data_IF_230942331497
#
_entry.id   IF_230942331497
#
_cell.length_a   1.000
_cell.length_b   1.000
_cell.length_c   1.000
_cell.angle_alpha   90.00
_cell.angle_beta   90.00
_cell.angle_gamma   90.00
#
_symmetry.space_group_name_H-M   'P 1'
#
loop_
_entity.id
_entity.type
_entity.pdbx_description
1 polymer ?
#
# COMPACT_ATOMS: atom_id res chain seq x y z
N UNK A 1 63.05 -4.42 -28.22
CA UNK A 1 64.15 -3.33 -27.36
C UNK A 1 62.54 -2.20 -27.75
N UNK A 2 61.68 -1.41 -26.86
CA UNK A 2 62.36 -0.71 -25.22
C UNK A 2 62.16 0.10 -25.63
N UNK A 3 61.46 0.78 -24.68
CA UNK A 3 60.75 1.89 -23.71
C UNK A 3 60.74 3.45 -24.98
N UNK A 4 58.62 4.10 -24.52
CA UNK A 4 58.33 4.53 -23.35
C UNK A 4 59.40 5.99 -23.05
N UNK A 5 58.64 6.88 -23.61
CA UNK A 5 58.37 7.75 -22.05
C UNK A 5 57.79 8.84 -23.01
N UNK A 6 56.46 9.82 -22.51
CA UNK A 6 56.33 10.79 -21.27
C UNK A 6 56.37 12.54 -22.15
N UNK A 7 55.06 12.69 -22.10
CA UNK A 7 54.54 13.39 -21.23
C UNK A 7 53.63 14.51 -21.68
N UNK A 8 51.85 14.43 -20.58
CA UNK A 8 51.18 15.56 -21.24
C UNK A 8 51.51 16.41 -20.43
N UNK A 9 51.11 17.64 -20.53
CA UNK A 9 49.37 18.40 -19.81
C UNK A 9 48.51 19.15 -20.65
N UNK A 10 47.16 18.90 -20.56
CA UNK A 10 46.36 19.37 -19.84
C UNK A 10 46.25 21.00 -19.71
N UNK A 11 44.73 21.55 -20.22
CA UNK A 11 44.43 22.50 -19.87
C UNK A 11 43.55 23.11 -21.38
N UNK A 12 42.58 22.92 -21.35
CA UNK A 12 41.05 23.39 -21.88
C UNK A 12 40.14 22.63 -21.62
N UNK A 13 39.12 22.64 -20.57
CA UNK A 13 38.01 22.11 -20.62
C UNK A 13 37.00 22.56 -19.55
N UNK A 14 37.13 23.69 -19.84
CA UNK A 14 35.97 24.87 -18.76
C UNK A 14 35.22 25.70 -20.07
N UNK A 15 34.08 25.93 -20.58
CA UNK A 15 33.40 26.72 -20.87
C UNK A 15 32.73 26.09 -21.91
N UNK A 16 31.16 25.61 -21.55
CA UNK A 16 30.34 24.80 -22.13
C UNK A 16 29.69 24.01 -21.48
N UNK A 17 29.06 24.18 -20.68
CA UNK A 17 28.11 23.75 -19.77
C UNK A 17 27.73 25.20 -18.71
N UNK A 18 26.31 25.80 -19.65
CA UNK A 18 25.63 27.06 -18.84
C UNK A 18 24.46 27.19 -20.35
N UNK A 19 23.13 26.56 -19.57
CA UNK A 19 22.36 26.48 -20.27
C UNK A 19 21.06 25.42 -21.19
N UNK A 20 20.69 24.45 -20.16
CA UNK A 20 19.51 23.49 -20.20
C UNK A 20 19.86 23.35 -18.59
N UNK A 21 19.00 23.83 -18.09
CA UNK A 21 18.48 24.11 -16.73
C UNK A 21 17.25 23.42 -16.82
N UNK A 22 16.92 22.28 -17.58
CA UNK A 22 15.38 21.57 -17.37
C UNK A 22 15.25 21.66 -15.73
N UNK A 23 14.69 22.35 -15.26
CA UNK A 23 14.18 23.07 -13.60
C UNK A 23 12.76 21.45 -13.68
N UNK A 24 13.55 20.32 -13.08
CA UNK A 24 13.46 19.25 -12.40
C UNK A 24 12.95 20.01 -11.72
N UNK A 25 11.47 20.83 -11.15
CA UNK A 25 10.45 21.19 -10.19
C UNK A 25 11.23 19.72 -8.92
N UNK A 26 11.64 20.72 -8.11
CA UNK A 26 11.91 19.53 -6.92
C UNK A 26 10.75 19.29 -6.32
N UNK A 27 10.32 17.98 -6.69
CA UNK A 27 8.93 17.71 -6.08
C UNK A 27 9.43 17.78 -4.53
N UNK A 28 8.26 18.52 -3.77
CA UNK A 28 8.48 19.26 -2.27
C UNK A 28 8.42 17.48 -1.69
N UNK A 29 9.50 17.62 -0.87
CA UNK A 29 9.67 16.17 -0.21
C UNK A 29 8.28 15.98 0.63
N UNK A 30 8.20 15.00 0.72
CA UNK A 30 6.74 14.24 1.04
C UNK A 30 7.08 14.74 2.49
N UNK A 31 5.71 15.78 3.38
CA UNK A 31 5.76 15.77 4.28
C UNK A 31 6.04 14.09 5.02
N UNK A 32 7.01 14.53 6.12
CA UNK A 32 7.79 13.16 6.68
C UNK A 32 6.47 11.85 6.95
N UNK A 33 6.26 10.57 5.99
CA UNK A 33 5.16 10.16 5.84
C UNK A 33 4.14 10.05 7.12
N UNK A 34 4.75 9.70 7.86
CA UNK A 34 4.61 9.64 9.44
C UNK A 34 3.59 10.37 10.08
N UNK A 35 3.50 11.95 9.28
CA UNK A 35 2.84 13.14 10.12
C UNK A 35 1.23 12.66 9.20
N UNK A 36 1.36 11.94 8.18
CA UNK A 36 -0.15 11.76 6.90
C UNK A 36 -1.19 11.99 8.07
N UNK A 37 -2.25 12.51 7.81
CA UNK A 37 -3.10 12.40 9.04
C UNK A 37 -3.95 11.17 8.70
N UNK A 38 -3.73 10.68 7.17
CA UNK A 38 -4.27 9.12 7.33
C UNK A 38 -3.25 7.70 7.88
N UNK A 39 -2.38 8.30 8.10
CA UNK A 39 -1.42 6.80 8.81
C UNK A 39 -1.61 7.39 10.17
N UNK A 40 -2.17 8.89 10.88
CA UNK A 40 -1.99 8.66 12.19
C UNK A 40 -3.15 8.24 12.78
N UNK A 41 -4.74 8.68 11.83
CA UNK A 41 -6.01 8.31 11.88
C UNK A 41 -6.42 6.61 11.24
N UNK A 42 -4.89 6.09 11.13
CA UNK A 42 -5.15 4.05 10.37
C UNK A 42 -6.08 3.57 11.85
N UNK A 43 -7.12 3.33 11.52
CA UNK A 43 -7.56 2.48 12.37
C UNK A 43 -6.81 1.10 13.48
N UNK A 44 -6.74 0.87 14.44
CA UNK A 44 -6.61 -0.82 14.86
C UNK A 44 -7.17 -1.91 14.19
N UNK A 45 -6.17 -2.62 13.25
CA UNK A 45 -6.85 -4.00 12.70
C UNK A 45 -7.66 -4.49 13.72
N UNK A 46 -8.90 -4.88 13.36
CA UNK A 46 -9.47 -5.96 14.11
C UNK A 46 -9.81 -6.71 13.21
N UNK A 47 -10.04 -8.39 13.90
CA UNK A 47 -10.12 -9.57 12.92
C UNK A 47 -10.26 -9.67 11.14
N UNK A 48 -9.20 -9.52 10.59
CA UNK A 48 -9.39 -9.80 9.05
C UNK A 48 -9.67 -8.49 8.40
N UNK A 49 -9.57 -7.39 8.99
CA UNK A 49 -9.16 -5.51 8.84
C UNK A 49 -8.24 -5.19 7.98
N UNK A 50 -6.77 -5.94 8.00
CA UNK A 50 -5.32 -5.61 7.78
C UNK A 50 -5.57 -4.65 6.49
N UNK A 51 -6.20 -5.79 5.24
CA UNK A 51 -6.03 -5.63 4.03
C UNK A 51 -6.79 -4.23 3.73
N UNK A 52 -8.24 -3.56 4.26
CA UNK A 52 -8.94 -2.67 3.95
C UNK A 52 -8.33 -1.37 4.94
N UNK A 53 -7.54 -1.76 5.74
CA UNK A 53 -6.63 -0.80 6.15
C UNK A 53 -6.00 -0.41 5.56
N UNK A 54 -4.63 -1.19 5.41
CA UNK A 54 -3.76 -0.93 4.40
C UNK A 54 -4.76 -0.41 2.71
N UNK A 55 -5.22 -0.79 2.40
CA UNK A 55 -5.63 -0.50 1.16
C UNK A 55 -5.83 0.85 0.98
N UNK A 56 -6.89 1.38 2.12
CA UNK A 56 -7.47 2.76 2.21
C UNK A 56 -6.55 4.01 2.60
N UNK A 57 -5.33 2.72 3.31
CA UNK A 57 -4.09 4.26 3.81
C UNK A 57 -3.28 4.48 2.92
N UNK A 58 -2.64 3.81 1.44
CA UNK A 58 -2.14 3.69 0.41
C UNK A 58 -2.57 4.68 -0.41
N UNK A 59 -3.88 4.00 -0.46
CA UNK A 59 -4.87 4.73 -1.73
C UNK A 59 -5.12 6.41 -1.74
N UNK A 60 -5.72 6.71 -0.65
CA UNK A 60 -5.85 7.81 -0.10
C UNK A 60 -4.63 9.12 0.25
N UNK A 61 -3.19 8.41 0.74
CA UNK A 61 -1.77 8.88 0.28
C UNK A 61 -1.54 8.55 -1.33
N UNK A 62 -1.65 8.07 -2.22
CA UNK A 62 -1.44 7.92 -3.00
C UNK A 62 -2.37 8.99 -4.63
N UNK A 63 -3.46 9.00 -4.04
CA UNK A 63 -4.80 9.42 -4.51
C UNK A 63 -4.76 10.84 -4.47
N UNK A 64 -5.39 11.36 -5.40
CA UNK A 64 -5.75 12.91 -5.58
C UNK A 64 -6.73 13.05 -5.29
N UNK A 65 -6.91 14.46 -4.06
CA UNK A 65 -8.08 15.29 -3.95
C UNK A 65 -8.66 15.90 -5.05
N UNK A 66 -9.71 15.87 -5.05
CA UNK A 66 -10.79 16.12 -5.89
C UNK A 66 -10.56 17.71 -6.06
N UNK A 67 -10.19 18.45 -7.46
CA UNK A 67 -10.06 20.11 -7.58
C UNK A 67 -11.19 20.39 -7.57
N UNK A 68 -11.72 21.23 -6.66
CA UNK A 68 -12.55 22.50 -6.69
C UNK A 68 -14.30 21.28 -6.76
N UNK A 69 -15.39 22.00 -6.93
CA UNK A 69 -16.96 21.79 -6.92
C UNK A 69 -17.17 21.59 -8.24
N UNK A 70 -16.05 21.46 -9.12
CA UNK A 70 -16.16 20.60 -10.70
C UNK A 70 -17.54 19.76 -10.54
N UNK A 71 -18.75 19.90 -11.53
CA UNK A 71 -19.68 19.13 -11.42
C UNK A 71 -19.27 18.14 -11.94
N UNK A 72 -19.55 17.16 -12.07
CA UNK A 72 -19.08 15.67 -12.87
C UNK A 72 -20.35 15.73 -13.92
N UNK A 73 -20.63 16.11 -14.51
CA UNK A 73 -21.61 16.38 -15.32
C UNK A 73 -22.89 17.28 -14.72
N UNK A 74 -23.73 17.68 -15.57
CA UNK A 74 -25.02 18.49 -15.05
C UNK A 74 -25.84 17.77 -14.61
N UNK A 75 -25.64 16.47 -13.89
CA UNK A 75 -26.53 15.23 -13.13
C UNK A 75 -25.96 15.66 -11.97
N UNK A 76 -27.09 16.70 -10.87
CA UNK A 76 -26.76 16.74 -9.37
C UNK A 76 -26.77 15.35 -8.50
N UNK A 77 -26.70 14.06 -9.39
CA UNK A 77 -27.18 13.04 -8.75
C UNK A 77 -25.83 11.87 -9.31
N UNK A 78 -24.80 12.58 -9.77
CA UNK A 78 -23.52 12.22 -10.33
C UNK A 78 -22.73 12.79 -8.79
N UNK A 79 -22.60 14.40 -8.76
CA UNK A 79 -22.17 14.81 -7.76
C UNK A 79 -22.34 13.85 -6.39
N UNK A 80 -23.33 13.81 -6.24
CA UNK A 80 -24.23 12.95 -4.67
C UNK A 80 -23.62 11.47 -4.42
N UNK A 81 -23.29 11.07 -5.44
CA UNK A 81 -22.40 9.71 -5.25
C UNK A 81 -21.62 9.82 -5.13
N UNK A 82 -20.56 10.85 -5.28
CA UNK A 82 -19.00 11.27 -5.03
C UNK A 82 -18.62 11.55 -3.54
N UNK A 83 -19.80 11.67 -2.89
CA UNK A 83 -19.62 11.43 -1.35
C UNK A 83 -20.11 10.64 -0.91
N UNK A 84 -20.49 9.39 -1.35
CA UNK A 84 -21.11 8.40 -0.83
C UNK A 84 -19.44 7.11 -0.65
N UNK A 85 -19.79 6.91 0.80
CA UNK A 85 -18.33 6.01 1.02
C UNK A 85 -18.44 4.79 0.47
N UNK A 86 -19.81 3.93 -0.26
CA UNK A 86 -19.33 2.93 -0.85
C UNK A 86 -18.66 2.93 -2.10
N UNK A 87 -19.25 4.05 -2.51
CA UNK A 87 -18.34 4.08 -4.23
C UNK A 87 -17.26 4.74 -3.84
N UNK A 88 -16.65 5.07 -3.32
CA UNK A 88 -15.23 5.64 -2.64
C UNK A 88 -14.49 4.19 -2.50
N UNK A 89 -14.75 2.97 -1.48
CA UNK A 89 -14.22 2.25 -1.21
C UNK A 89 -14.39 1.62 -2.28
N UNK A 90 -15.68 1.28 -3.02
CA UNK A 90 -15.18 0.45 -4.26
C UNK A 90 -14.37 0.90 -5.28
N UNK A 91 -13.74 2.23 -5.42
CA UNK A 91 -12.73 2.82 -6.22
C UNK A 91 -11.43 2.40 -5.55
N UNK A 92 -11.20 2.30 -4.03
CA UNK A 92 -9.99 2.03 -3.37
C UNK A 92 -10.21 0.54 -3.91
N UNK A 93 -10.93 -0.16 -3.55
CA UNK A 93 -10.87 -1.81 -3.63
C UNK A 93 -10.23 -1.96 -5.10
N UNK A 94 -11.14 -1.68 -6.32
CA UNK A 94 -10.46 -2.17 -7.88
C UNK A 94 -8.74 -1.35 -7.91
N UNK A 95 -8.53 -0.69 -7.39
CA UNK A 95 -7.38 0.31 -7.55
C UNK A 95 -6.29 -0.60 -6.84
N UNK A 96 -6.33 -1.49 -5.94
CA UNK A 96 -5.28 -2.64 -5.78
C UNK A 96 -4.70 -3.27 -6.59
N UNK A 97 -5.16 -3.32 -7.99
CA UNK A 97 -4.25 -4.19 -9.18
C UNK A 97 -3.12 -3.28 -9.91
N UNK A 98 -3.38 -1.98 -9.09
CA UNK A 98 -2.37 -0.77 -9.09
C UNK A 98 -2.49 -0.10 -10.91
N UNK A 99 -3.36 -0.45 -11.38
CA UNK A 99 -4.04 0.43 -12.88
C UNK A 99 -4.19 1.91 -13.14
N UNK A 100 -4.57 2.24 -11.46
CA UNK A 100 -5.06 4.34 -11.53
C UNK A 100 -5.04 4.55 -10.50
N UNK A 101 -4.45 5.57 -9.76
CA UNK A 101 -4.83 6.43 -8.74
C UNK A 101 -6.25 6.75 -8.38
N UNK A 102 -7.19 6.67 -7.20
CA UNK A 102 -7.99 7.21 -6.78
C UNK A 102 -8.26 8.43 -6.79
N UNK A 103 -8.88 8.72 -7.13
CA UNK A 103 -9.65 10.64 -6.68
C UNK A 103 -10.81 10.62 -6.11
N UNK A 104 -10.62 11.11 -4.68
CA UNK A 104 -11.17 11.15 -3.52
C UNK A 104 -11.71 12.55 -3.41
N UNK A 105 -13.33 12.45 -2.82
CA UNK A 105 -13.51 13.66 -2.51
C UNK A 105 -12.62 14.46 -0.67
N UNK A 106 -12.96 15.76 -0.52
CA UNK A 106 -12.60 16.29 0.43
C UNK A 106 -13.39 16.19 1.81
N UNK A 107 -15.16 16.12 1.50
CA UNK A 107 -15.40 15.22 2.55
C UNK A 107 -16.53 13.90 2.23
N UNK A 108 -16.99 12.86 3.08
CA UNK A 108 -18.06 11.97 2.82
C UNK A 108 -19.02 12.10 3.91
N UNK A 109 -20.55 11.19 3.30
CA UNK A 109 -21.42 11.39 3.58
C UNK A 109 -21.19 9.93 4.49
N UNK A 110 -21.10 9.99 6.07
CA UNK A 110 -21.34 9.05 6.81
C UNK A 110 -22.74 9.22 8.06
N UNK A 111 -23.79 8.31 7.78
CA UNK A 111 -25.14 8.23 8.58
C UNK A 111 -25.99 10.20 8.40
N UNK A 112 -25.81 10.66 7.52
CA UNK A 112 -26.17 11.81 7.12
C UNK A 112 -25.04 12.77 7.45
N UNK A 113 -24.25 12.40 8.14
CA UNK A 113 -23.09 14.15 8.40
C UNK A 113 -22.28 14.03 7.63
N UNK A 114 -21.72 15.09 7.12
CA UNK A 114 -20.44 15.52 5.97
C UNK A 114 -19.28 15.62 6.70
N UNK A 115 -18.57 14.63 6.90
CA UNK A 115 -17.22 14.14 7.58
C UNK A 115 -15.91 14.75 6.17
N UNK A 116 -14.94 15.38 7.37
CA UNK A 116 -13.18 15.47 6.78
C UNK A 116 -12.95 14.12 6.31
N UNK A 117 -12.31 13.84 4.83
CA UNK A 117 -11.83 12.30 4.40
C UNK A 117 -10.49 12.03 5.37
N UNK A 118 -9.94 12.68 6.05
CA UNK A 118 -8.75 12.30 6.92
C UNK A 118 -9.56 12.18 8.50
N UNK A 119 -10.71 12.06 8.52
CA UNK A 119 -10.96 11.70 10.41
C UNK A 119 -11.26 10.25 10.35
N UNK A 120 -10.92 9.98 11.26
CA UNK A 120 -11.00 8.92 12.17
C UNK A 120 -12.31 7.79 11.74
N UNK A 121 -12.90 8.30 11.63
CA UNK A 121 -14.79 7.69 11.99
C UNK A 121 -14.54 7.28 10.29
N UNK A 122 -13.82 8.47 9.26
CA UNK A 122 -14.26 7.80 7.98
C UNK A 122 -13.18 6.87 7.39
N UNK A 123 -11.88 7.02 7.75
CA UNK A 123 -10.88 5.88 8.14
C UNK A 123 -11.60 4.51 8.39
N UNK A 124 -12.21 4.22 9.65
CA UNK A 124 -12.36 3.31 9.92
C UNK A 124 -14.00 2.79 9.49
N UNK A 125 -14.79 3.91 8.74
CA UNK A 125 -15.82 3.10 7.90
C UNK A 125 -15.08 2.99 6.39
N UNK A 126 -14.10 3.18 5.56
CA UNK A 126 -14.31 2.85 4.86
C UNK A 126 -13.02 1.88 4.45
N UNK A 127 -12.33 1.68 5.40
CA UNK A 127 -11.50 0.48 5.78
C UNK A 127 -12.04 -1.40 5.90
N UNK A 128 -13.58 -1.07 6.78
CA UNK A 128 -14.53 -1.43 7.32
C UNK A 128 -15.07 -2.23 5.59
N UNK A 129 -15.46 -1.38 4.90
CA UNK A 129 -16.07 -1.51 3.74
C UNK A 129 -15.57 -2.28 2.74
N UNK A 130 -14.09 -2.07 2.58
CA UNK A 130 -12.88 -2.12 1.21
C UNK A 130 -12.58 -4.09 2.16
N UNK A 131 -12.25 -3.78 3.29
CA UNK A 131 -12.41 -5.19 3.95
C UNK A 131 -13.55 -6.05 3.56
N UNK A 132 -14.82 -5.61 4.09
CA UNK A 132 -15.58 -6.95 3.62
C UNK A 132 -15.77 -6.73 1.89
N UNK A 133 -15.34 -6.23 0.89
CA UNK A 133 -15.79 -6.30 -0.27
C UNK A 133 -14.43 -7.62 -0.38
N UNK A 134 -13.09 -7.45 -0.09
CA UNK A 134 -11.65 -8.39 0.05
C UNK A 134 -12.49 -9.54 0.77
N UNK A 135 -13.17 -9.35 1.36
CA UNK A 135 -13.39 -10.82 2.15
C UNK A 135 -14.85 -11.54 1.59
N UNK A 136 -15.47 -10.69 0.94
CA UNK A 136 -16.12 -11.48 0.25
C UNK A 136 -15.70 -12.45 -0.97
N UNK A 137 -14.90 -11.57 -2.05
CA UNK A 137 -14.25 -12.15 -3.18
C UNK A 137 -13.43 -13.20 -2.65
N UNK A 138 -12.75 -13.15 -1.96
CA UNK A 138 -11.76 -14.12 -1.12
C UNK A 138 -12.29 -15.63 -0.12
N UNK A 139 -13.82 -15.40 0.04
CA UNK A 139 -14.77 -16.34 0.52
C UNK A 139 -14.91 -17.00 -1.01
N UNK A 140 -15.67 -16.33 -1.61
CA UNK A 140 -15.91 -17.00 -2.68
C UNK A 140 -14.40 -17.59 -3.65
N UNK A 141 -13.78 -17.42 -3.79
CA UNK A 141 -12.65 -17.87 -4.60
C UNK A 141 -12.36 -18.88 -4.00
N UNK A 142 -11.95 -18.55 -2.37
CA UNK A 142 -11.66 -20.11 -1.99
C UNK A 142 -11.97 -21.44 -1.40
N UNK A 143 -14.00 -21.13 -1.70
CA UNK A 143 -14.81 -21.83 -1.80
C UNK A 143 -14.86 -22.55 -3.52
N UNK A 144 -13.90 -22.31 -4.50
CA UNK A 144 -13.87 -23.22 -5.42
C UNK A 144 -12.65 -23.49 -5.68
N UNK A 145 -11.77 -25.24 -5.41
CA UNK A 145 -10.86 -26.00 -5.42
C UNK A 145 -9.47 -25.06 -6.65
N UNK A 146 -10.18 -25.08 -7.70
CA UNK A 146 -8.97 -24.63 -8.45
C UNK A 146 -8.48 -23.21 -8.98
N UNK A 147 -9.68 -22.37 -8.24
CA UNK A 147 -9.59 -20.71 -8.03
C UNK A 147 -8.98 -20.46 -6.46
N UNK A 148 -8.84 -21.35 -5.86
CA UNK A 148 -8.02 -21.66 -4.48
C UNK A 148 -6.99 -22.03 -4.79
N UNK A 149 -6.96 -22.65 -5.44
CA UNK A 149 -5.15 -23.04 -6.13
C UNK A 149 -4.53 -22.13 -6.62
N UNK A 150 -4.92 -21.31 -7.20
CA UNK A 150 -4.16 -20.14 -8.19
C UNK A 150 -4.12 -19.28 -7.33
N UNK A 151 -5.01 -18.77 -6.39
CA UNK A 151 -4.92 -17.95 -5.72
C UNK A 151 -3.70 -18.23 -4.68
N UNK A 152 -3.71 -19.05 -4.12
CA UNK A 152 -2.66 -19.46 -3.17
C UNK A 152 -1.21 -19.68 -3.94
N UNK A 153 -1.18 -20.04 -4.98
CA UNK A 153 -0.07 -20.00 -5.98
C UNK A 153 0.38 -18.15 -6.17
N UNK A 154 -0.51 -17.58 -6.27
CA UNK A 154 -0.07 -16.11 -6.52
C UNK A 154 0.46 -15.56 -5.35
N UNK A 155 -0.16 -16.31 -4.03
CA UNK A 155 0.19 -15.46 -2.52
C UNK A 155 1.70 -15.96 -2.38
N UNK A 156 2.43 -17.36 -3.49
CA UNK A 156 3.98 -17.83 -2.77
C UNK A 156 4.58 -16.74 -4.07
N UNK A 157 4.26 -16.21 -4.67
CA UNK A 157 5.44 -15.37 -5.57
C UNK A 157 5.90 -14.27 -4.89
N UNK A 158 6.65 -14.56 -4.19
CA UNK A 158 7.39 -13.56 -3.36
C UNK A 158 7.96 -12.28 -4.26
N UNK A 159 8.47 -11.12 -3.38
CA UNK A 159 8.99 -10.35 -3.74
C UNK A 159 10.51 -10.41 -4.24
N UNK A 160 11.10 -10.88 -5.24
CA UNK A 160 12.36 -11.73 -5.60
C UNK A 160 13.84 -11.11 -4.20
N UNK A 161 14.04 -10.45 -4.25
CA UNK A 161 14.73 -9.52 -3.23
C UNK A 161 14.58 -7.96 -3.48
N UNK A 162 15.92 -7.34 -2.05
CA UNK A 162 15.60 -5.65 -1.67
C UNK A 162 15.70 -4.85 -2.83
N UNK A 163 16.13 -5.43 -4.09
CA UNK A 163 15.87 -4.22 -5.54
C UNK A 163 14.77 -4.15 -6.15
N UNK A 164 14.12 -5.24 -5.80
CA UNK A 164 12.51 -5.85 -6.70
C UNK A 164 11.67 -4.81 -5.57
N UNK A 165 11.99 -5.08 -4.31
CA UNK A 165 11.58 -4.08 -2.99
C UNK A 165 11.42 -2.67 -2.89
N UNK A 166 12.63 -2.21 -3.37
CA UNK A 166 13.25 -0.69 -3.81
C UNK A 166 12.40 0.21 -5.11
N UNK A 167 12.36 -1.22 -5.98
CA UNK A 167 11.72 -0.33 -7.35
C UNK A 167 10.09 -0.57 -7.30
N UNK A 168 9.76 -1.18 -6.25
CA UNK A 168 8.14 -1.40 -5.91
C UNK A 168 7.79 0.21 -5.49
N UNK A 169 8.36 0.34 -4.43
CA UNK A 169 8.39 1.30 -3.49
C UNK A 169 8.73 3.03 -4.16
N UNK A 170 9.83 2.92 -4.96
CA UNK A 170 10.24 3.71 -5.58
C UNK A 170 9.26 4.16 -6.74
N UNK A 171 8.21 3.38 -7.25
CA UNK A 171 7.38 3.33 -8.14
C UNK A 171 6.10 3.67 -7.99
N UNK A 172 5.88 4.18 -6.43
CA UNK A 172 4.98 5.20 -5.65
C UNK A 172 5.37 6.48 -5.12
N UNK A 173 4.31 7.24 -5.59
CA UNK A 173 4.71 8.86 -5.44
C UNK A 173 5.22 9.38 -3.73
N UNK A 174 4.71 8.35 -2.63
CA UNK A 174 4.92 8.52 -1.79
C UNK A 174 5.66 7.49 -1.21
N UNK A 175 6.80 6.48 -1.94
CA UNK A 175 6.87 5.71 -1.81
C UNK A 175 6.77 4.49 -0.63
N UNK A 176 5.47 4.22 -0.57
CA UNK A 176 4.84 3.74 -0.01
C UNK A 176 3.64 2.50 -0.81
N UNK A 177 3.93 1.45 -0.12
CA UNK A 177 3.10 0.19 -0.57
C UNK A 177 2.46 -0.78 0.17
N UNK A 178 1.27 -1.15 0.15
CA UNK A 178 0.92 -2.26 0.80
C UNK A 178 1.37 -3.94 0.78
N UNK A 179 1.71 -4.66 1.51
CA UNK A 179 2.45 -5.76 0.96
C UNK A 179 1.20 -6.98 1.77
N UNK A 180 1.30 -7.96 1.37
CA UNK A 180 0.63 -9.03 2.17
C UNK A 180 1.57 -10.11 2.48
N UNK A 181 2.06 -10.43 3.64
CA UNK A 181 3.12 -11.11 4.40
C UNK A 181 2.64 -12.59 4.69
N UNK A 182 3.36 -13.66 4.52
CA UNK A 182 3.10 -14.96 4.98
C UNK A 182 3.97 -14.99 5.88
N UNK A 183 3.86 -15.24 7.08
CA UNK A 183 5.19 -16.06 8.48
C UNK A 183 4.34 -16.45 9.56
N UNK A 184 5.06 -15.71 10.67
CA UNK A 184 4.57 -15.97 12.01
C UNK A 184 5.38 -14.88 12.83
N UNK A 185 4.57 -15.36 14.08
CA UNK A 185 4.38 -14.04 15.16
C UNK A 185 4.79 -14.71 16.08
N UNK A 186 5.46 -14.93 17.12
CA UNK A 186 6.45 -15.28 18.28
C UNK A 186 5.80 -14.03 19.80
N UNK A 187 5.65 -14.68 20.64
CA UNK A 187 5.05 -14.06 21.92
C UNK A 187 5.80 -13.88 22.77
N UNK A 188 5.87 -13.18 23.97
CA UNK A 188 6.98 -13.18 25.06
C UNK A 188 7.12 -14.12 25.65
N UNK A 189 6.30 -15.13 25.72
CA UNK A 189 6.35 -16.78 26.17
C UNK A 189 6.86 -17.31 25.09
N UNK A 190 7.48 -16.97 23.93
CA UNK A 190 7.87 -18.06 23.33
C UNK A 190 6.86 -19.02 22.12
N UNK A 191 5.20 -18.53 22.36
CA UNK A 191 4.54 -18.96 21.65
C UNK A 191 4.60 -18.97 20.08
N UNK A 192 5.14 -19.19 18.87
CA UNK A 192 4.40 -19.68 17.41
C UNK A 192 3.30 -19.32 17.31
N UNK A 193 2.57 -18.34 16.44
CA UNK A 193 1.68 -18.46 15.68
C UNK A 193 1.91 -17.74 14.34
N UNK A 194 1.57 -18.86 13.22
CA UNK A 194 1.47 -18.55 11.95
C UNK A 194 0.38 -17.52 11.59
N UNK A 195 1.20 -16.78 10.61
CA UNK A 195 -0.22 -15.44 10.77
C UNK A 195 0.43 -15.20 9.18
N UNK A 196 -0.93 -14.73 8.50
CA UNK A 196 -0.85 -13.47 7.45
C UNK A 196 -1.35 -12.15 7.69
N UNK A 197 -1.10 -11.58 7.36
CA UNK A 197 -0.64 -10.07 7.71
C UNK A 197 -0.71 -9.68 6.52
N UNK A 198 -1.54 -7.95 6.30
CA UNK A 198 -1.31 -7.14 5.61
C UNK A 198 -0.66 -5.79 6.34
N UNK A 199 0.22 -5.10 5.71
CA UNK A 199 1.01 -3.68 6.29
C UNK A 199 1.82 -3.27 5.20
N UNK A 200 1.94 -2.06 5.31
CA UNK A 200 2.48 -1.15 4.42
C UNK A 200 3.90 -0.78 4.90
N UNK A 201 4.75 -0.81 3.65
CA UNK A 201 6.27 -0.41 3.90
C UNK A 201 6.33 0.49 3.04
N UNK A 202 7.53 1.68 3.86
CA UNK A 202 7.81 3.12 3.16
C UNK A 202 9.12 2.92 2.98
N UNK A 203 9.77 3.88 2.02
CA UNK A 203 11.49 4.06 1.91
C UNK A 203 11.56 5.80 2.43
N UNK A 204 11.83 5.76 3.79
CA UNK A 204 12.23 6.96 4.29
C UNK A 204 13.61 7.86 3.67
N UNK A 205 13.61 8.69 3.76
CA UNK A 205 14.24 9.98 2.97
C UNK A 205 15.61 9.41 3.39
N UNK A 206 15.96 8.82 4.66
CA UNK A 206 17.40 8.33 4.93
C UNK A 206 17.83 6.86 4.12
N UNK A 207 16.80 6.64 3.42
CA UNK A 207 16.86 5.29 2.90
C UNK A 207 16.25 3.82 3.76
N UNK A 208 16.19 4.08 4.54
CA UNK A 208 15.45 2.86 5.64
C UNK A 208 14.07 2.77 5.25
N UNK A 209 14.00 1.01 5.58
CA UNK A 209 12.34 1.35 5.16
C UNK A 209 11.80 0.73 6.47
N UNK A 210 10.97 1.38 6.76
CA UNK A 210 9.65 1.28 8.13
C UNK A 210 8.30 0.83 7.41
N UNK A 211 7.88 0.41 8.63
CA UNK A 211 6.40 -0.63 8.25
C UNK A 211 5.26 0.25 9.34
N UNK A 212 4.72 0.32 8.47
CA UNK A 212 3.00 1.38 9.35
C UNK A 212 2.38 -0.27 9.28
N UNK A 213 2.30 -0.76 10.58
CA UNK A 213 1.23 -2.09 10.83
C UNK A 213 0.00 -1.65 11.71
N UNK A 214 -0.90 -2.07 11.29
CA UNK A 214 -2.91 -1.71 11.41
C UNK A 214 -2.61 -1.97 12.58
N UNK A 215 -1.66 -3.10 13.26
CA UNK A 215 -2.13 -3.74 14.67
C UNK A 215 -1.54 -2.85 16.29
N UNK A 216 -0.58 -2.56 15.21
CA UNK A 216 -0.30 -0.83 16.46
C UNK A 216 0.14 0.48 15.38
N UNK A 217 -1.10 0.99 15.26
CA UNK A 217 -0.84 2.07 14.31
C UNK A 217 -0.69 3.13 14.34
N UNK A 218 -0.55 4.60 14.18
CA UNK A 218 -0.20 6.13 14.49
C UNK A 218 1.66 6.51 14.63
N UNK A 219 2.15 5.31 14.15
CA UNK A 219 4.01 5.08 14.40
C UNK A 219 4.28 4.27 13.37
N UNK A 220 5.27 4.56 12.87
CA UNK A 220 6.47 3.74 11.95
C UNK A 220 7.37 2.94 13.40
N UNK A 221 6.93 1.52 12.66
CA UNK A 221 7.51 0.54 13.12
C UNK A 221 9.48 0.58 12.08
N UNK A 222 10.85 0.41 13.27
CA UNK A 222 11.87 0.26 11.99
C UNK A 222 11.62 -1.42 12.21
N UNK A 223 12.02 -1.81 11.15
CA UNK A 223 12.14 -3.21 10.29
C UNK A 223 13.48 -3.96 9.41
N UNK A 224 13.87 -5.02 9.62
CA UNK A 224 14.79 -6.03 9.31
C UNK A 224 14.73 -5.97 8.08
N UNK A 225 15.37 -6.22 6.96
CA UNK A 225 14.88 -6.82 5.38
C UNK A 225 15.80 -7.27 5.09
N UNK A 226 15.80 -8.90 5.05
CA UNK A 226 16.35 -9.85 4.88
C UNK A 226 16.15 -10.41 3.27
N UNK A 227 17.13 -10.24 2.41
CA UNK A 227 16.91 -11.43 1.13
C UNK A 227 17.07 -12.56 1.71
N UNK A 228 16.24 -13.34 1.45
CA UNK A 228 16.27 -15.29 1.47
C UNK A 228 16.42 -15.70 -0.18
N UNK A 229 16.64 -17.35 -0.09
CA UNK A 229 16.49 -17.87 -1.33
C UNK A 229 15.24 -18.09 -2.14
N UNK A 230 14.41 -17.29 -0.95
CA UNK A 230 12.65 -17.76 -0.96
C UNK A 230 11.84 -16.39 -1.05
N UNK A 231 13.12 -14.66 -1.29
CA UNK A 231 12.72 -13.66 -1.48
C UNK A 231 12.57 -13.08 -0.62
N UNK A 232 12.17 -12.03 -0.58
CA UNK A 232 11.83 -10.91 0.75
C UNK A 232 11.72 -11.27 2.32
N UNK A 233 11.86 -11.38 2.92
CA UNK A 233 11.51 -11.41 4.48
C UNK A 233 11.84 -9.97 4.96
N UNK A 234 10.71 -9.59 6.07
CA UNK A 234 10.81 -8.52 6.72
C UNK A 234 10.42 -8.83 7.99
N UNK A 235 10.79 -8.19 9.34
CA UNK A 235 10.83 -8.65 10.39
C UNK A 235 10.94 -7.07 11.66
N UNK A 236 9.89 -7.13 12.51
CA UNK A 236 10.11 -6.16 13.32
C UNK A 236 9.37 -6.44 14.52
N UNK A 237 9.23 -5.50 15.24
CA UNK A 237 8.49 -6.08 16.70
C UNK A 237 7.18 -4.87 17.06
N UNK A 238 6.25 -5.35 17.58
CA UNK A 238 4.99 -4.42 17.67
C UNK A 238 4.20 -5.31 18.51
N UNK A 239 3.23 -4.32 19.56
CA UNK A 239 2.26 -4.59 20.61
C UNK A 239 1.22 -5.52 19.21
N UNK A 240 1.03 -6.78 20.04
CA UNK A 240 -0.40 -7.33 19.50
C UNK A 240 -1.99 -6.35 19.86
N UNK A 241 -2.31 -6.43 18.79
CA UNK A 241 -3.63 -5.68 19.10
C UNK A 241 -4.71 -6.19 20.22
N UNK A 242 -4.98 -7.58 20.15
CA UNK A 242 -5.59 -8.32 21.01
C UNK A 242 -5.19 -7.90 22.66
N UNK A 243 -3.62 -8.61 22.93
CA UNK A 243 -3.24 -8.43 24.30
C UNK A 243 -2.48 -7.56 24.90
N UNK A 244 -2.17 -6.85 23.84
CA UNK A 244 -1.75 -5.20 24.62
C UNK A 244 0.39 -5.85 24.16
N UNK A 245 0.56 -7.18 24.25
CA UNK A 245 1.76 -7.87 24.37
C UNK A 245 2.84 -7.89 22.84
N UNK A 246 4.04 -7.16 23.21
CA UNK A 246 4.67 -6.90 22.51
C UNK A 246 5.43 -8.57 21.40
N UNK A 247 5.14 -8.29 20.54
CA UNK A 247 5.70 -9.55 19.42
C UNK A 247 6.31 -9.40 18.39
N UNK A 248 7.21 -10.37 18.48
CA UNK A 248 8.33 -10.02 17.07
C UNK A 248 7.58 -10.91 16.21
N UNK A 249 7.26 -10.49 14.96
CA UNK A 249 6.41 -10.75 13.62
C UNK A 249 7.90 -10.80 12.27
N UNK A 250 7.45 -11.85 11.89
CA UNK A 250 8.59 -11.90 10.87
C UNK A 250 7.30 -12.27 9.11
N UNK A 251 7.39 -12.46 8.42
CA UNK A 251 6.86 -12.33 7.30
C UNK A 251 7.73 -12.13 5.58
N UNK A 252 7.10 -13.27 5.17
CA UNK A 252 7.46 -13.04 3.46
C UNK A 252 6.73 -12.43 2.85
N UNK A 253 7.17 -11.31 1.93
CA UNK A 253 6.04 -10.27 1.43
C UNK A 253 5.97 -10.74 -0.09
N UNK A 254 4.66 -10.87 -0.56
CA UNK A 254 4.08 -11.62 -1.84
C UNK A 254 4.08 -10.48 -2.67
N UNK A 255 4.08 -10.32 -4.21
CA UNK A 255 4.51 -9.27 -5.15
C UNK A 255 2.76 -9.00 -5.32
N UNK A 256 2.15 -8.00 -5.02
CA UNK A 256 1.35 -7.79 -4.47
C UNK A 256 0.10 -7.19 -6.05
N UNK A 257 0.42 -6.68 -6.86
CA UNK A 257 0.03 -6.74 -7.65
C UNK A 257 -0.59 -8.07 -8.37
N UNK A 258 0.24 -8.81 -8.40
CA UNK A 258 -0.30 -10.47 -8.95
C UNK A 258 -1.42 -10.65 -8.28
N UNK A 259 -0.99 -10.88 -6.67
CA UNK A 259 -2.14 -11.32 -5.96
C UNK A 259 -3.78 -10.66 -6.05
N UNK A 260 -3.38 -9.48 -5.80
CA UNK A 260 -4.74 -8.64 -6.48
C UNK A 260 -5.65 -8.68 -7.82
N UNK A 261 -4.30 -8.95 -9.07
CA UNK A 261 -5.30 -9.59 -10.62
C UNK A 261 -5.54 -10.49 -10.18
N UNK A 262 -5.17 -11.62 -9.60
CA UNK A 262 -5.29 -13.31 -9.53
C UNK A 262 -6.52 -13.56 -8.75
N UNK A 263 -7.17 -12.40 -7.16
CA UNK A 263 -8.34 -12.39 -7.11
C UNK A 263 -9.24 -11.89 -7.63
N UNK A 264 -8.98 -11.07 -8.41
CA UNK A 264 -9.66 -10.24 -8.98
C UNK A 264 -10.53 -10.55 -10.02
N UNK A 265 -9.67 -11.97 -10.97
CA UNK A 265 -9.78 -12.07 -11.73
C UNK A 265 -10.36 -13.38 -11.75
N UNK A 266 -10.53 -14.15 -10.65
CA UNK A 266 -10.60 -15.21 -10.61
C UNK A 266 -12.40 -15.36 -9.53
N UNK A 267 -12.85 -14.01 -9.05
CA UNK A 267 -13.74 -13.37 -8.78
C UNK A 267 -14.71 -13.12 -9.77
N UNK A 268 -13.89 -12.49 -10.44
CA UNK A 268 -15.28 -11.77 -11.99
C UNK A 268 -15.42 -13.26 -13.23
N UNK A 269 -15.09 -14.57 -12.50
CA UNK A 269 -15.54 -15.78 -13.64
C UNK A 269 -16.38 -16.38 -12.44
N UNK A 270 -16.60 -16.07 -11.40
CA UNK A 270 -17.63 -16.63 -10.12
C UNK A 270 -18.91 -16.50 -10.90
N UNK A 271 -20.05 -17.29 -10.29
CA UNK A 271 -21.44 -16.78 -10.66
C UNK A 271 -21.67 -16.04 -9.41
N UNK A 272 -22.52 -15.12 -9.90
CA UNK A 272 -22.96 -14.51 -8.52
C UNK A 272 -22.08 -12.98 -8.41
N UNK A 273 -20.90 -12.89 -9.39
CA UNK A 273 -20.29 -11.81 -9.43
C UNK A 273 -21.15 -10.68 -9.45
N UNK A 274 -21.67 -9.62 -8.99
CA UNK A 274 -22.05 -8.46 -9.01
C UNK A 274 -21.12 -7.47 -9.34
N UNK A 275 -21.72 -7.55 -11.37
CA UNK A 275 -20.68 -6.48 -11.69
C UNK A 275 -21.42 -5.21 -10.82
N UNK A 276 -20.59 -4.66 -9.91
CA UNK A 276 -20.97 -3.40 -8.86
C UNK A 276 -20.75 -2.27 -10.36
N UNK A 277 -22.34 -2.33 -10.68
CA UNK A 277 -22.75 -1.11 -11.74
C UNK A 277 -23.17 -0.06 -10.34
N UNK A 278 -22.58 1.16 -10.95
CA UNK A 278 -22.86 2.62 -10.65
C UNK A 278 -24.13 3.32 -10.37
#
# INVERSE_FOLDING_TARGET
MALCRQLLPILVLLLGQLALGIGHAQQPSPPAIAESPFLQHMPVNSERRCVGVCAVSEALLEGRPQTGDEPVGDDPAASSRLHDPAVLAHAIYVSLTGETPVTYPRTVRINGESLPIESPSVMVHLSTLVADMYRADFQRVTASSDHAYQLALAQRRFVPDGTALLAMLRGDPDRTAIFIGTGERTFPDGHLRPTYHAFLLSEAEDGRILVFDPNAPGQPWPCTIRNTPRGVQVAWTSPYRDTGQTTHQQYRIAGQQQYFRTLFASARRLPGSATFSP
#
